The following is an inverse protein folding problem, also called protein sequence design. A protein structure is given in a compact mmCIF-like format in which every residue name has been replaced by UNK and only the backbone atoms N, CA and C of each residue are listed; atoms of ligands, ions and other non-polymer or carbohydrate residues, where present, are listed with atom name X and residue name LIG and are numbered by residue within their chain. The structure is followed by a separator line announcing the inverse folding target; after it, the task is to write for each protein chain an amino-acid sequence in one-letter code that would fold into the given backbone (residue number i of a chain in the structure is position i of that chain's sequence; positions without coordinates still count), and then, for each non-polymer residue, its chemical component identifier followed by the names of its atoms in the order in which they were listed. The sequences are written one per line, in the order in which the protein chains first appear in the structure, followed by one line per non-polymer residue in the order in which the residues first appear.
data_IF_463588977862
#
_entry.id   IF_463588977862
#
_cell.length_a   1.000
_cell.length_b   1.000
_cell.length_c   1.000
_cell.angle_alpha   90.00
_cell.angle_beta   90.00
_cell.angle_gamma   90.00
#
_symmetry.space_group_name_H-M   'P 1'
#
loop_
_entity.id
_entity.type
_entity.pdbx_description
1 polymer ?
#
# COMPACT_ATOMS: atom_id res chain seq x y z
N UNK A 1 -2.14 30.47 5.33
CA UNK A 1 -3.31 29.59 5.08
C UNK A 1 -4.28 29.86 5.58
N UNK A 2 -5.61 29.43 5.71
CA UNK A 2 -7.04 28.89 6.20
C UNK A 2 -6.92 27.88 7.43
N UNK A 3 -7.17 27.60 8.31
CA UNK A 3 -7.40 26.71 8.90
C UNK A 3 -8.61 25.97 8.68
N UNK A 4 -8.50 24.64 8.40
CA UNK A 4 -9.55 23.95 7.58
C UNK A 4 -9.23 22.33 8.45
N UNK A 5 -10.55 21.74 8.23
CA UNK A 5 -10.32 20.12 9.23
C UNK A 5 -10.87 19.30 7.63
N UNK A 6 -9.66 18.29 7.67
CA UNK A 6 -9.57 17.22 6.99
C UNK A 6 -10.34 16.02 7.30
N UNK A 7 -11.58 15.98 6.59
CA UNK A 7 -12.15 14.28 7.23
C UNK A 7 -11.30 13.21 5.80
N UNK A 8 -11.58 12.05 6.23
CA UNK A 8 -10.97 10.65 5.51
C UNK A 8 -11.81 9.82 6.17
N UNK A 9 -12.67 9.05 4.62
CA UNK A 9 -13.33 8.13 4.83
C UNK A 9 -12.77 6.57 4.43
N UNK A 10 -12.83 5.72 5.51
CA UNK A 10 -12.36 4.55 5.03
C UNK A 10 -13.48 3.58 5.15
N UNK A 11 -13.79 2.76 3.97
CA UNK A 11 -14.76 2.44 3.18
C UNK A 11 -14.11 1.04 3.41
N UNK A 12 -15.46 0.38 4.17
CA UNK A 12 -15.29 -1.39 4.20
C UNK A 12 -15.52 -2.63 3.42
N UNK A 13 -16.30 -1.81 1.76
CA UNK A 13 -16.53 -2.44 0.84
C UNK A 13 -15.44 -2.34 -0.50
N UNK A 14 -14.49 -1.30 -0.01
CA UNK A 14 -13.08 -0.99 -0.52
C UNK A 14 -11.99 -1.61 -0.49
N UNK A 15 -11.96 -3.23 -0.44
CA UNK A 15 -10.36 -4.24 -0.26
C UNK A 15 -9.25 -3.11 -0.33
N UNK A 16 -8.65 -2.81 1.09
CA UNK A 16 -7.39 -2.40 1.42
C UNK A 16 -7.16 -1.21 1.43
N UNK A 17 -8.28 -0.26 1.09
CA UNK A 17 -8.39 1.19 1.87
C UNK A 17 -8.20 1.36 3.36
N UNK A 18 -8.57 0.96 4.24
CA UNK A 18 -7.60 0.14 5.52
C UNK A 18 -6.11 0.54 5.69
N UNK A 19 -5.79 -0.77 4.70
CA UNK A 19 -4.43 -0.97 4.33
C UNK A 19 -3.22 0.13 4.30
N UNK A 20 -4.29 1.22 3.39
CA UNK A 20 -3.60 2.06 2.78
C UNK A 20 -3.64 3.48 3.88
N UNK A 21 -4.84 3.68 4.51
CA UNK A 21 -4.85 4.49 5.50
C UNK A 21 -3.89 4.19 6.86
N UNK A 22 -3.59 3.38 7.38
CA UNK A 22 -2.62 2.50 8.10
C UNK A 22 -1.34 2.83 7.91
N UNK A 23 -0.85 2.86 6.50
CA UNK A 23 0.28 3.68 5.89
C UNK A 23 0.69 4.96 5.92
N UNK A 24 -0.47 6.07 5.63
CA UNK A 24 -0.43 7.07 5.74
C UNK A 24 -0.16 7.28 7.11
N UNK A 25 -0.77 6.87 7.95
CA UNK A 25 -0.90 6.91 9.30
C UNK A 25 1.02 6.93 10.07
N UNK A 26 1.53 5.66 9.20
CA UNK A 26 2.77 5.25 9.83
C UNK A 26 3.84 6.28 8.89
N UNK A 27 3.08 6.78 7.76
CA UNK A 27 4.30 7.83 7.70
C UNK A 27 4.48 9.36 7.69
N UNK A 28 2.96 9.48 8.27
CA UNK A 28 2.68 10.96 9.08
C UNK A 28 3.25 11.16 10.63
N UNK A 29 3.77 9.66 11.48
CA UNK A 29 4.01 9.14 12.52
C UNK A 29 2.88 9.72 13.70
N UNK A 30 1.26 10.16 12.52
CA UNK A 30 0.16 10.53 13.36
C UNK A 30 -0.90 9.47 13.65
N UNK A 31 -1.56 9.27 14.55
CA UNK A 31 -2.63 8.45 14.70
C UNK A 31 -3.83 9.08 15.05
N UNK A 32 -4.66 8.66 14.11
CA UNK A 32 -5.63 9.83 14.14
C UNK A 32 -7.50 8.68 14.63
N UNK A 33 -8.10 8.98 15.41
CA UNK A 33 -8.40 8.64 16.10
C UNK A 33 -10.31 8.15 14.88
N UNK A 34 -10.71 6.80 14.86
CA UNK A 34 -11.25 6.48 13.96
C UNK A 34 -12.89 6.48 14.63
N UNK A 35 -13.82 7.01 13.87
CA UNK A 35 -15.14 6.69 13.97
C UNK A 35 -16.02 5.83 13.68
N UNK A 36 -16.78 4.64 13.85
CA UNK A 36 -17.57 3.81 13.03
C UNK A 36 -18.42 3.98 12.86
N UNK A 37 -18.92 4.35 11.90
CA UNK A 37 -21.07 4.67 11.35
C UNK A 37 -21.64 3.56 11.07
N UNK A 38 -22.87 3.72 11.68
CA UNK A 38 -23.37 2.65 11.72
C UNK A 38 -24.30 2.09 9.79
N UNK A 39 -23.67 1.11 10.14
CA UNK A 39 -24.39 0.90 8.33
C UNK A 39 -22.95 0.54 7.53
N UNK A 40 -21.80 1.00 7.96
CA UNK A 40 -20.69 1.29 7.29
C UNK A 40 -19.50 0.48 8.29
N UNK A 41 -20.05 -0.84 9.03
CA UNK A 41 -18.91 -1.63 9.87
C UNK A 41 -17.80 -1.68 9.11
N UNK A 42 -16.76 -2.14 9.28
CA UNK A 42 -15.55 -2.48 8.73
C UNK A 42 -16.05 -4.41 9.28
N UNK A 43 -15.73 -4.83 7.22
CA UNK A 43 -16.22 -6.09 7.35
C UNK A 43 -14.85 -6.80 7.39
N UNK A 44 -14.80 -8.27 8.26
CA UNK A 44 -13.39 -8.70 8.75
C UNK A 44 -12.46 -8.55 7.73
N UNK A 45 -11.50 -7.95 8.11
CA UNK A 45 -10.15 -7.69 7.71
C UNK A 45 -9.88 -8.47 6.45
N UNK A 46 -9.72 -8.40 5.38
CA UNK A 46 -9.17 -8.69 4.20
C UNK A 46 -7.81 -9.33 4.53
N UNK A 47 -7.76 -10.72 4.54
CA UNK A 47 -6.04 -11.05 4.75
C UNK A 47 -5.48 -9.86 3.86
N UNK A 48 -4.01 -9.00 4.45
CA UNK A 48 -3.19 -7.91 3.59
C UNK A 48 -2.98 -8.65 2.24
N UNK A 49 -3.15 -8.27 1.61
CA UNK A 49 -2.36 -8.44 0.13
C UNK A 49 -0.85 -8.60 0.31
N UNK A 50 -0.24 -10.01 0.04
CA UNK A 50 0.89 -10.31 -0.02
C UNK A 50 1.66 -9.25 -0.84
N UNK A 51 2.30 -8.57 -0.57
CA UNK A 51 3.28 -7.99 -0.99
C UNK A 51 4.46 -8.38 -1.45
N UNK A 52 4.40 -8.32 -3.22
CA UNK A 52 4.96 -10.03 -3.67
C UNK A 52 6.68 -9.62 -3.53
N UNK A 53 6.91 -10.58 -2.68
CA UNK A 53 8.43 -10.60 -2.63
C UNK A 53 9.10 -10.51 -3.52
N UNK A 54 8.43 -11.43 -4.91
CA UNK A 54 9.86 -11.06 -5.70
C UNK A 54 9.39 -9.90 -6.55
N UNK A 55 8.61 -9.05 -6.58
CA UNK A 55 8.73 -7.91 -6.82
C UNK A 55 9.96 -6.94 -6.97
N UNK A 56 11.00 -7.29 -7.45
CA UNK A 56 11.92 -6.72 -7.39
C UNK A 56 12.14 -5.11 -7.72
N UNK A 57 12.68 -4.45 -6.48
CA UNK A 57 12.34 -2.73 -6.89
C UNK A 57 13.17 -2.07 -8.03
N UNK A 58 12.05 -1.42 -8.73
CA UNK A 58 12.65 -1.04 -10.11
C UNK A 58 13.64 -0.25 -10.00
N UNK A 59 14.59 -0.45 -10.69
CA UNK A 59 16.50 0.37 -10.65
C UNK A 59 16.94 -1.08 -10.15
N UNK A 60 16.86 -1.87 -9.07
CA UNK A 60 18.19 -2.63 -8.75
C UNK A 60 17.37 -4.31 -9.30
N UNK A 61 16.77 -3.95 -10.49
CA UNK A 61 15.96 -5.15 -11.17
C UNK A 61 16.84 -5.17 -12.30
N UNK A 62 18.04 -6.27 -12.73
CA UNK A 62 18.84 -6.40 -14.27
C UNK A 62 17.49 -6.15 -15.30
N UNK A 63 17.91 -5.65 -16.20
CA UNK A 63 16.90 -5.45 -16.97
C UNK A 63 16.78 -6.42 -18.33
N UNK A 64 15.98 -6.94 -18.65
CA UNK A 64 15.38 -8.16 -19.82
C UNK A 64 16.55 -8.16 -20.45
N UNK A 65 17.40 -7.15 -21.04
CA UNK A 65 18.48 -7.32 -21.98
C UNK A 65 19.59 -7.67 -21.42
N UNK A 66 19.78 -7.21 -20.29
CA UNK A 66 21.26 -7.45 -19.69
C UNK A 66 21.45 -8.54 -19.34
N UNK A 67 20.23 -9.43 -18.72
CA UNK A 67 20.02 -10.44 -18.23
C UNK A 67 20.30 -11.46 -19.07
N UNK A 68 19.85 -10.98 -20.35
CA UNK A 68 19.95 -11.92 -21.93
C UNK A 68 21.61 -12.26 -22.18
N UNK A 69 22.36 -10.63 -22.09
CA UNK A 69 23.90 -10.47 -22.55
C UNK A 69 24.53 -11.13 -21.67
N UNK A 70 24.22 -11.45 -20.27
CA UNK A 70 24.91 -12.15 -19.17
C UNK A 70 24.88 -13.67 -19.45
N UNK A 71 23.87 -14.34 -20.09
CA UNK A 71 23.78 -15.63 -20.15
C UNK A 71 24.37 -15.80 -21.43
N UNK A 72 24.52 -14.95 -22.42
CA UNK A 72 25.41 -15.42 -23.29
C UNK A 72 26.46 -14.99 -23.21
N UNK A 73 27.38 -14.30 -22.35
CA UNK A 73 28.66 -13.92 -22.14
C UNK A 73 28.96 -15.13 -21.22
N UNK A 74 28.54 -15.99 -20.91
CA UNK A 74 28.89 -17.38 -19.67
C UNK A 74 28.92 -18.72 -20.43
N UNK A 75 28.98 -18.32 -21.80
CA UNK A 75 29.00 -19.48 -22.60
C UNK A 75 29.80 -19.72 -23.37
#
# INVERSE_FOLDING_TARGET
GAAGVAVSMVLADAPGSEAHFRLIEKRQGQRIQREVLPGFEPAAVLPPTPADPAGGVKGRRVSKKDKLRAAAALR
#
